data_IF_919337117995
#
_entry.id   IF_919337117995
#
_cell.length_a   1.000
_cell.length_b   1.000
_cell.length_c   1.000
_cell.angle_alpha   90.00
_cell.angle_beta   90.00
_cell.angle_gamma   90.00
#
_symmetry.space_group_name_H-M   'P 1'
#
loop_
_entity.id
_entity.type
_entity.pdbx_description
1 polymer ?
#
# COMPACT_ATOMS: atom_id res chain seq x y z
N UNK A 1 27.62 38.94 35.91
CA UNK A 1 27.55 38.42 34.57
C UNK A 1 25.59 38.72 33.89
N UNK A 2 24.72 39.23 34.75
CA UNK A 2 23.13 39.63 34.05
C UNK A 2 23.41 40.56 33.17
N UNK A 3 23.65 41.43 33.36
CA UNK A 3 23.27 42.93 32.96
C UNK A 3 24.19 42.85 30.93
N UNK A 4 24.70 41.96 30.43
CA UNK A 4 24.86 41.65 29.47
C UNK A 4 23.85 40.77 28.78
N UNK A 5 23.33 39.99 29.38
CA UNK A 5 22.13 38.86 29.03
C UNK A 5 20.80 39.77 28.29
N UNK A 6 20.25 40.90 28.94
CA UNK A 6 18.86 41.55 28.39
C UNK A 6 19.12 42.84 27.70
N UNK A 7 20.05 43.03 27.16
CA UNK A 7 20.93 43.65 26.19
C UNK A 7 20.45 43.17 25.15
N UNK A 8 21.03 42.03 24.77
CA UNK A 8 20.59 41.04 23.64
C UNK A 8 19.41 40.30 24.07
N UNK A 9 18.72 39.93 24.54
CA UNK A 9 17.12 39.84 24.66
C UNK A 9 16.35 40.46 23.88
N UNK A 10 16.38 41.98 24.13
CA UNK A 10 15.73 43.24 23.83
C UNK A 10 15.53 43.29 22.72
N UNK A 11 17.18 43.16 22.16
CA UNK A 11 17.62 43.34 20.83
C UNK A 11 17.06 42.83 19.62
N UNK A 12 16.87 41.10 19.75
CA UNK A 12 15.79 40.02 19.26
C UNK A 12 14.70 40.53 18.97
N UNK A 13 13.88 41.05 20.02
CA UNK A 13 12.15 41.52 20.40
C UNK A 13 12.55 42.32 19.24
N UNK A 14 12.93 43.57 18.90
CA UNK A 14 13.05 44.68 18.27
C UNK A 14 13.41 43.94 16.98
N UNK A 15 14.06 43.21 16.39
CA UNK A 15 14.17 42.70 15.06
C UNK A 15 13.09 41.65 14.62
N UNK A 16 12.77 40.96 15.69
CA UNK A 16 11.09 40.38 15.09
C UNK A 16 10.35 41.10 15.15
N UNK A 17 9.97 42.33 15.73
CA UNK A 17 9.01 43.43 15.62
C UNK A 17 9.22 44.25 14.29
N UNK A 18 10.20 44.17 14.09
CA UNK A 18 10.57 45.49 12.50
C UNK A 18 10.58 44.20 11.52
N UNK A 19 10.87 42.93 11.47
CA UNK A 19 10.50 42.57 10.41
C UNK A 19 9.40 41.81 10.38
N UNK A 20 8.10 41.62 11.23
CA UNK A 20 6.46 41.66 11.25
C UNK A 20 5.31 42.61 11.02
N UNK A 21 6.27 43.59 11.45
CA UNK A 21 5.59 45.51 10.60
C UNK A 21 6.71 45.52 9.24
N UNK A 22 7.49 44.79 8.66
CA UNK A 22 7.87 44.97 7.02
C UNK A 22 7.33 44.37 6.33
N UNK A 23 6.86 42.95 6.62
CA UNK A 23 5.69 41.86 5.96
C UNK A 23 4.13 42.57 5.89
N UNK A 24 4.04 43.38 7.16
CA UNK A 24 2.94 43.86 7.43
C UNK A 24 2.36 45.34 6.30
N UNK A 25 3.29 45.65 6.20
CA UNK A 25 3.71 47.24 5.50
C UNK A 25 3.89 46.50 3.84
N UNK A 26 4.63 44.89 3.35
CA UNK A 26 4.77 45.14 1.95
C UNK A 26 3.31 44.46 1.81
N UNK A 27 2.40 43.70 2.62
CA UNK A 27 1.18 42.94 2.36
C UNK A 27 -0.19 44.07 1.85
N UNK A 28 -0.02 45.06 2.12
CA UNK A 28 -1.10 45.93 2.71
C UNK A 28 -1.42 46.79 0.88
N UNK A 29 -0.35 46.12 0.06
CA UNK A 29 -1.06 46.55 -1.37
C UNK A 29 -1.44 45.59 -2.68
N UNK A 30 -1.03 44.28 -1.43
CA UNK A 30 -1.32 43.21 -2.58
C UNK A 30 -3.13 42.55 -2.72
N UNK A 31 -3.47 42.32 -3.29
CA UNK A 31 -4.93 41.95 -3.11
C UNK A 31 -5.23 40.43 -2.19
N UNK A 32 -6.03 40.17 -1.56
CA UNK A 32 -6.02 39.21 -0.88
C UNK A 32 -5.90 38.06 -1.70
N UNK A 33 -6.89 38.33 -2.72
CA UNK A 33 -7.24 37.19 -3.75
C UNK A 33 -5.80 36.36 -4.31
N UNK A 34 -5.06 37.51 -4.51
CA UNK A 34 -3.52 37.00 -4.99
C UNK A 34 -2.72 36.48 -3.77
N UNK A 35 -2.90 37.00 -2.62
CA UNK A 35 -1.65 36.92 -2.00
C UNK A 35 -2.71 35.10 -1.94
N UNK A 36 -4.04 34.67 -1.47
CA UNK A 36 -4.25 33.63 -1.23
C UNK A 36 -3.78 32.60 -2.72
N UNK A 37 -3.91 33.13 -3.88
CA UNK A 37 -3.49 32.65 -5.05
C UNK A 37 -2.10 32.23 -5.56
N UNK A 38 -1.11 32.55 -4.89
CA UNK A 38 0.19 32.15 -4.59
C UNK A 38 0.44 31.41 -3.38
N UNK A 39 -0.23 31.50 -2.30
CA UNK A 39 -0.12 30.84 -1.12
C UNK A 39 -0.38 29.40 -1.44
N UNK A 40 -1.33 29.05 -2.46
CA UNK A 40 -1.98 28.04 -2.80
C UNK A 40 -1.04 27.27 -3.64
N UNK A 41 -0.59 28.22 -4.95
CA UNK A 41 0.55 27.77 -5.87
C UNK A 41 1.39 27.41 -4.94
N UNK A 42 2.25 27.71 -4.43
CA UNK A 42 3.49 27.29 -3.25
C UNK A 42 2.91 26.31 -2.44
N UNK A 43 2.08 25.93 -1.66
CA UNK A 43 1.18 24.54 -1.00
C UNK A 43 1.53 23.10 -2.70
N UNK A 44 0.73 23.52 -3.11
CA UNK A 44 0.72 22.81 -4.44
C UNK A 44 2.07 22.34 -5.20
N UNK A 45 2.95 23.14 -5.22
CA UNK A 45 4.32 23.16 -5.88
C UNK A 45 5.28 22.12 -4.78
N UNK A 46 5.03 22.45 -3.85
CA UNK A 46 5.71 21.76 -1.93
C UNK A 46 5.44 20.52 -2.07
N UNK A 47 3.91 20.08 -2.12
CA UNK A 47 3.55 18.88 -2.04
C UNK A 47 4.10 18.02 -3.41
N UNK A 48 3.53 18.43 -4.65
CA UNK A 48 3.95 17.55 -5.71
C UNK A 48 5.90 17.17 -5.43
N UNK A 49 6.51 18.40 -4.66
CA UNK A 49 7.93 17.97 -4.48
C UNK A 49 7.98 16.34 -4.34
N UNK A 50 7.46 16.21 -2.66
CA UNK A 50 7.45 15.18 -2.00
C UNK A 50 7.12 14.50 -2.40
N UNK A 51 5.78 14.11 -2.99
CA UNK A 51 5.58 13.31 -3.66
C UNK A 51 6.47 12.45 -4.85
N UNK A 52 7.46 13.12 -5.33
CA UNK A 52 8.26 12.95 -6.23
C UNK A 52 9.48 12.39 -5.65
N UNK A 53 9.83 12.73 -4.41
CA UNK A 53 10.96 12.58 -3.55
C UNK A 53 10.88 11.44 -3.11
N UNK A 54 9.60 11.21 -2.23
CA UNK A 54 9.29 9.91 -1.88
C UNK A 54 8.61 9.00 -3.16
N UNK A 55 8.38 8.97 -4.11
CA UNK A 55 8.29 7.88 -5.04
C UNK A 55 9.77 7.74 -5.68
N UNK A 56 11.02 8.73 -5.78
CA UNK A 56 12.24 8.04 -6.15
C UNK A 56 12.84 7.37 -5.07
N UNK A 57 12.56 7.45 -3.59
CA UNK A 57 13.25 6.36 -3.07
C UNK A 57 12.43 4.82 -2.69
N UNK A 58 11.26 5.18 -2.97
CA UNK A 58 10.06 3.84 -3.15
C UNK A 58 10.72 2.99 -3.84
N UNK A 59 10.80 3.81 -5.29
CA UNK A 59 11.97 2.86 -6.66
C UNK A 59 12.78 2.46 -6.33
N UNK A 60 14.05 2.99 -5.79
CA UNK A 60 15.20 3.20 -5.50
C UNK A 60 15.08 1.72 -4.68
N UNK A 61 14.44 1.50 -3.18
CA UNK A 61 14.43 0.25 -2.40
C UNK A 61 13.57 -0.62 -3.66
N UNK A 62 12.63 -0.09 -4.21
CA UNK A 62 11.93 -1.67 -5.18
C UNK A 62 12.97 -2.17 -5.93
N UNK A 63 13.32 -1.17 -6.61
CA UNK A 63 14.10 -1.95 -7.85
C UNK A 63 15.24 -2.74 -7.41
N UNK A 64 16.43 -2.06 -5.97
CA UNK A 64 17.22 -2.80 -5.83
C UNK A 64 16.83 -4.10 -4.97
N UNK A 65 15.98 -4.10 -4.63
CA UNK A 65 15.16 -6.02 -3.98
C UNK A 65 14.86 -6.27 -4.75
N UNK A 66 14.07 -5.94 -5.77
CA UNK A 66 14.21 -7.04 -6.86
C UNK A 66 14.91 -7.46 -8.28
N UNK A 67 15.92 -6.30 -8.10
CA UNK A 67 17.20 -6.58 -8.81
C UNK A 67 18.10 -7.78 -8.47
N UNK A 68 17.97 -7.67 -6.81
CA UNK A 68 18.51 -8.70 -5.82
C UNK A 68 17.74 -10.20 -5.91
N UNK A 69 16.71 -9.95 -6.26
CA UNK A 69 15.34 -11.62 -6.53
C UNK A 69 16.03 -12.34 -7.67
N UNK A 70 16.39 -10.97 -8.72
CA UNK A 70 16.25 -11.56 -10.14
C UNK A 70 17.97 -12.19 -10.18
N UNK A 71 18.91 -11.57 -9.69
CA UNK A 71 20.30 -12.26 -9.70
C UNK A 71 20.74 -13.30 -8.91
N UNK A 72 19.65 -13.61 -7.85
CA UNK A 72 19.88 -14.74 -6.82
C UNK A 72 19.26 -15.87 -7.15
N UNK A 73 17.97 -15.97 -7.68
CA UNK A 73 17.13 -17.01 -8.07
C UNK A 73 17.93 -17.93 -9.06
N UNK A 74 18.29 -17.41 -10.82
CA UNK A 74 19.57 -18.55 -11.08
C UNK A 74 20.74 -18.67 -10.53
N UNK A 75 21.11 -18.13 -9.91
CA UNK A 75 22.48 -18.88 -9.14
C UNK A 75 22.10 -19.50 -7.85
N UNK A 76 21.36 -19.65 -7.33
CA UNK A 76 20.50 -20.38 -6.27
C UNK A 76 19.93 -21.46 -7.01
N UNK A 77 18.96 -21.17 -7.59
CA UNK A 77 17.98 -22.29 -8.36
C UNK A 77 16.54 -22.47 -7.65
N UNK A 78 16.87 -21.59 -6.73
CA UNK A 78 15.56 -21.73 -5.47
C UNK A 78 14.74 -20.33 -5.17
N UNK A 79 13.59 -20.01 -6.06
CA UNK A 79 12.98 -18.73 -6.20
C UNK A 79 12.46 -18.25 -5.25
N UNK A 80 12.13 -19.27 -3.97
CA UNK A 80 12.21 -19.07 -3.08
C UNK A 80 13.00 -18.37 -2.02
N UNK A 81 14.44 -18.45 -1.94
CA UNK A 81 15.40 -17.42 -1.68
C UNK A 81 15.47 -16.12 -2.10
N UNK A 82 15.40 -16.07 -3.09
CA UNK A 82 14.59 -14.95 -3.74
C UNK A 82 14.32 -14.14 -3.51
N UNK A 83 12.85 -14.43 -3.23
CA UNK A 83 11.84 -13.55 -3.12
C UNK A 83 11.69 -13.65 -0.87
N UNK A 84 12.44 -14.19 -0.46
CA UNK A 84 12.66 -13.97 0.85
C UNK A 84 13.29 -12.93 1.08
N UNK A 85 15.23 -13.19 0.25
CA UNK A 85 15.36 -11.71 0.40
C UNK A 85 14.91 -10.48 -0.15
N UNK A 86 14.30 -10.71 -1.04
CA UNK A 86 13.50 -9.15 -1.93
C UNK A 86 12.59 -8.53 -0.65
N UNK A 87 11.93 -9.41 0.31
CA UNK A 87 10.77 -9.06 0.98
C UNK A 87 11.51 -8.55 2.12
N UNK A 88 12.92 -9.47 2.64
CA UNK A 88 13.23 -8.89 3.83
C UNK A 88 14.02 -7.83 3.27
N UNK A 89 14.26 -7.20 2.20
CA UNK A 89 14.75 -5.57 1.94
C UNK A 89 14.04 -4.49 1.97
N UNK A 90 12.63 -5.10 1.55
CA UNK A 90 11.64 -3.95 1.81
C UNK A 90 11.23 -3.76 3.00
N UNK A 91 11.64 -4.56 4.28
CA UNK A 91 11.70 -4.36 5.49
C UNK A 91 12.68 -3.17 6.12
N UNK A 92 14.19 -4.05 5.31
CA UNK A 92 15.24 -3.77 6.53
C UNK A 92 15.78 -2.02 6.10
N UNK A 93 15.34 -1.79 4.60
CA UNK A 93 16.11 -0.99 3.94
C UNK A 93 15.11 0.52 4.29
N UNK A 94 13.83 0.66 4.85
CA UNK A 94 13.04 1.75 5.08
C UNK A 94 13.42 1.69 6.54
N UNK A 95 13.94 0.88 7.28
CA UNK A 95 14.45 1.23 8.91
C UNK A 95 15.80 1.50 8.82
N UNK A 96 16.49 1.99 7.70
CA UNK A 96 17.39 2.32 7.89
C UNK A 96 16.84 4.21 8.42
N UNK A 97 15.66 4.78 7.73
CA UNK A 97 15.15 6.08 7.29
C UNK A 97 15.06 6.28 8.78
N UNK A 98 14.60 7.59 9.37
CA UNK A 98 14.00 7.99 10.85
C UNK A 98 12.74 6.67 10.90
N UNK A 99 12.67 5.75 11.97
CA UNK A 99 11.63 5.13 12.46
C UNK A 99 10.24 5.72 12.36
N UNK A 100 10.17 7.02 13.05
CA UNK A 100 9.28 7.53 13.12
C UNK A 100 8.06 8.03 12.19
N UNK A 101 8.77 7.63 10.50
CA UNK A 101 8.17 7.57 9.22
C UNK A 101 7.20 6.44 9.17
N UNK A 102 8.06 5.60 9.86
CA UNK A 102 7.34 4.10 9.35
C UNK A 102 5.94 3.80 10.07
N UNK A 103 5.45 4.97 11.59
CA UNK A 103 4.53 4.23 12.59
C UNK A 103 4.44 3.28 13.28
N UNK A 104 5.76 2.66 13.84
CA UNK A 104 5.35 1.35 14.10
C UNK A 104 4.94 1.41 15.50
N UNK A 105 3.69 1.73 15.71
CA UNK A 105 2.62 1.84 16.90
C UNK A 105 1.89 0.58 17.50
N UNK A 106 2.01 0.18 18.46
CA UNK A 106 1.18 -0.55 18.81
C UNK A 106 -0.06 -0.23 18.71
N UNK A 107 -1.24 -1.39 18.56
CA UNK A 107 -2.51 -1.38 18.62
C UNK A 107 -3.22 -2.46 19.68
N UNK A 108 -4.43 -2.09 19.91
CA UNK A 108 -5.19 -2.78 20.91
C UNK A 108 -5.62 -4.62 20.08
N UNK A 109 -5.14 -5.49 20.59
CA UNK A 109 -5.85 -6.91 20.05
C UNK A 109 -7.24 -6.71 19.29
N UNK A 110 -8.28 -5.95 20.29
CA UNK A 110 -9.53 -6.34 19.97
C UNK A 110 -9.61 -5.21 18.42
N UNK A 111 -9.16 -4.26 18.42
CA UNK A 111 -9.19 -3.41 16.81
C UNK A 111 -8.68 -4.43 15.67
N UNK A 112 -7.08 -4.97 16.42
CA UNK A 112 -6.14 -5.77 14.91
C UNK A 112 -7.35 -7.20 14.86
N UNK A 113 -7.92 -7.66 15.64
CA UNK A 113 -8.99 -8.34 15.48
C UNK A 113 -10.13 -8.08 14.68
N UNK A 114 -10.75 -6.84 14.78
CA UNK A 114 -11.47 -6.06 13.97
C UNK A 114 -10.78 -6.02 13.20
N UNK A 115 -10.54 -5.53 12.54
CA UNK A 115 -9.77 -5.39 11.15
C UNK A 115 -9.61 -6.49 10.39
N UNK A 116 -9.09 -7.24 11.12
CA UNK A 116 -8.57 -8.76 10.11
C UNK A 116 -10.02 -9.78 9.72
N UNK A 117 -10.66 -9.21 10.35
CA UNK A 117 -12.14 -10.05 10.19
C UNK A 117 -13.07 -9.72 9.19
N UNK A 118 -13.00 -7.74 9.29
CA UNK A 118 -13.83 -7.33 8.43
C UNK A 118 -12.48 -7.14 6.89
N UNK A 119 -11.55 -7.15 7.00
CA UNK A 119 -10.89 -7.06 5.52
C UNK A 119 -10.81 -8.50 5.12
N UNK A 120 -11.10 -9.89 5.96
CA UNK A 120 -11.09 -11.25 5.53
C UNK A 120 -12.24 -11.85 4.60
N UNK A 121 -13.74 -10.62 5.38
CA UNK A 121 -14.79 -11.04 4.82
C UNK A 121 -15.09 -10.00 3.74
N UNK A 122 -14.33 -8.84 3.73
CA UNK A 122 -14.32 -7.94 2.15
C UNK A 122 -13.58 -9.04 1.12
N UNK A 123 -12.28 -9.45 1.48
CA UNK A 123 -11.51 -9.91 0.22
C UNK A 123 -12.37 -11.70 -0.46
N UNK A 124 -12.94 -11.81 0.87
CA UNK A 124 -13.43 -13.22 0.56
C UNK A 124 -14.89 -13.43 -0.63
N UNK A 125 -15.80 -12.09 -0.27
CA UNK A 125 -16.79 -11.00 -1.15
C UNK A 125 -16.21 -11.19 -2.67
N UNK A 126 -15.06 -10.16 -2.65
CA UNK A 126 -14.66 -9.72 -3.74
C UNK A 126 -14.15 -10.98 -4.69
N UNK A 127 -13.16 -11.83 -4.01
CA UNK A 127 -12.79 -13.38 -4.74
C UNK A 127 -14.05 -13.96 -5.26
N UNK A 128 -15.03 -14.04 -4.49
CA UNK A 128 -16.42 -14.91 -4.79
C UNK A 128 -16.91 -14.30 -6.15
N UNK A 129 -16.53 -13.14 -6.31
CA UNK A 129 -17.26 -11.89 -7.10
C UNK A 129 -16.61 -12.55 -8.73
N UNK A 130 -15.14 -12.34 -8.23
CA UNK A 130 -14.40 -12.21 -9.49
C UNK A 130 -14.32 -13.90 -10.16
N UNK A 131 -14.37 -15.00 -9.15
CA UNK A 131 -14.72 -16.22 -10.03
C UNK A 131 -15.90 -16.41 -10.66
N UNK A 132 -16.71 -15.73 -10.23
CA UNK A 132 -18.43 -15.09 -11.06
C UNK A 132 -18.19 -14.95 -12.05
N UNK A 133 -17.58 -13.32 -12.54
CA UNK A 133 -17.45 -12.74 -14.01
C UNK A 133 -16.59 -12.99 -14.77
N UNK A 134 -15.40 -13.73 -14.01
CA UNK A 134 -14.35 -14.25 -14.95
C UNK A 134 -14.41 -15.61 -16.00
N UNK A 135 -15.53 -16.72 -15.30
CA UNK A 135 -15.37 -17.47 -15.98
C UNK A 135 -14.67 -18.32 -15.45
N UNK A 136 -14.04 -18.66 -14.42
CA UNK A 136 -13.03 -19.05 -13.88
C UNK A 136 -12.27 -20.97 -14.24
N UNK A 137 -13.13 -21.22 -15.64
CA UNK A 137 -12.26 -22.66 -16.17
C UNK A 137 -10.72 -22.54 -17.30
N UNK A 138 -10.37 -21.55 -16.99
CA UNK A 138 -9.13 -20.52 -16.95
C UNK A 138 -8.07 -20.24 -16.05
N UNK A 139 -8.87 -20.64 -15.24
CA UNK A 139 -8.24 -19.92 -13.40
C UNK A 139 -6.88 -20.85 -13.12
N UNK A 140 -5.78 -20.58 -13.90
CA UNK A 140 -4.47 -21.27 -13.37
C UNK A 140 -4.37 -20.71 -11.62
N UNK A 141 -4.27 -20.99 -11.04
CA UNK A 141 -3.84 -20.08 -9.37
C UNK A 141 -2.92 -19.47 -9.91
N UNK A 142 -2.83 -17.94 -9.81
CA UNK A 142 -1.78 -16.95 -10.10
C UNK A 142 -0.23 -17.30 -9.02
N UNK A 143 0.05 -18.22 -8.73
CA UNK A 143 0.13 -18.27 -7.35
C UNK A 143 1.61 -19.61 -7.36
N UNK A 144 2.75 -19.63 -8.24
CA UNK A 144 2.98 -20.97 -8.39
C UNK A 144 3.64 -21.31 -7.26
N UNK A 145 3.59 -22.95 -6.53
CA UNK A 145 4.65 -22.76 -5.22
C UNK A 145 3.46 -23.67 -4.31
N UNK A 146 1.73 -23.38 -3.95
CA UNK A 146 1.44 -24.01 -3.23
C UNK A 146 0.57 -25.17 -3.44
N UNK A 147 1.06 -25.78 -4.28
CA UNK A 147 1.13 -27.43 -4.75
C UNK A 147 2.61 -28.08 -3.88
N UNK A 148 3.37 -27.33 -3.74
CA UNK A 148 4.69 -28.13 -3.49
C UNK A 148 5.12 -27.92 -2.15
N UNK A 149 4.78 -26.74 -1.74
CA UNK A 149 4.66 -26.39 0.28
C UNK A 149 4.30 -25.64 0.17
N UNK A 150 2.99 -25.81 1.03
CA UNK A 150 1.99 -24.73 1.77
C UNK A 150 2.15 -24.32 2.94
N UNK A 151 3.37 -25.26 3.50
CA UNK A 151 3.15 -24.16 4.93
C UNK A 151 4.31 -22.91 4.78
N UNK A 152 5.38 -23.30 3.97
CA UNK A 152 6.33 -22.19 3.18
C UNK A 152 5.37 -21.08 2.43
N UNK A 153 4.58 -21.48 1.53
CA UNK A 153 3.96 -20.72 0.89
C UNK A 153 3.20 -19.86 1.90
N UNK A 154 2.31 -19.88 2.83
CA UNK A 154 1.42 -19.15 3.95
C UNK A 154 2.53 -18.60 4.72
N UNK A 155 3.57 -18.97 5.10
CA UNK A 155 4.54 -17.89 5.86
C UNK A 155 4.91 -16.47 5.00
N UNK A 156 5.21 -16.83 3.82
CA UNK A 156 5.73 -15.50 2.88
C UNK A 156 4.23 -14.82 2.64
N UNK A 157 3.26 -15.35 2.12
CA UNK A 157 1.72 -14.69 2.12
C UNK A 157 1.15 -14.15 3.27
N UNK A 158 1.28 -14.42 4.19
CA UNK A 158 0.33 -14.09 5.67
C UNK A 158 1.49 -13.20 6.47
N UNK A 159 2.56 -13.29 6.08
CA UNK A 159 4.11 -12.39 7.37
C UNK A 159 4.80 -12.33 5.87
N UNK A 160 5.49 -12.51 5.22
CA UNK A 160 6.72 -11.91 5.34
C UNK A 160 6.52 -10.75 4.00
N UNK A 161 5.26 -11.27 2.86
CA UNK A 161 5.18 -10.61 2.13
C UNK A 161 4.58 -8.93 2.89
N UNK A 162 2.99 -9.28 3.30
CA UNK A 162 2.42 -8.29 4.25
C UNK A 162 3.19 -6.77 4.82
N UNK A 163 4.29 -7.64 5.70
CA UNK A 163 5.06 -7.16 6.51
C UNK A 163 6.19 -6.27 5.46
N UNK A 164 6.86 -6.73 4.53
CA UNK A 164 7.79 -6.11 4.00
C UNK A 164 6.88 -5.25 2.97
N UNK A 165 5.97 -5.50 2.17
CA UNK A 165 5.18 -4.39 1.41
C UNK A 165 4.23 -3.25 2.14
N UNK A 166 4.09 -3.68 3.00
CA UNK A 166 3.17 -2.80 3.47
C UNK A 166 4.16 -1.61 4.83
N UNK A 167 5.36 -1.58 4.77
CA UNK A 167 6.67 -1.21 5.60
C UNK A 167 7.37 -0.36 4.25
N UNK A 168 7.18 -0.72 2.81
CA UNK A 168 7.28 -0.14 1.86
C UNK A 168 7.21 0.98 1.57
N UNK A 169 5.34 0.29 1.33
CA UNK A 169 4.08 1.54 0.82
C UNK A 169 4.04 2.26 1.98
N UNK A 170 3.29 1.80 3.15
CA UNK A 170 2.33 2.77 4.35
C UNK A 170 3.45 3.06 5.40
N UNK A 171 4.47 2.54 5.31
CA UNK A 171 5.69 2.56 6.32
C UNK A 171 6.36 4.34 5.62
N UNK A 172 7.63 3.47 4.52
CA UNK A 172 8.09 4.53 4.11
C UNK A 172 7.62 5.52 3.26
N UNK A 173 6.92 4.91 2.15
CA UNK A 173 6.13 5.96 1.17
C UNK A 173 4.96 7.25 1.62
N UNK A 174 3.89 6.16 2.09
CA UNK A 174 2.89 6.80 3.17
C UNK A 174 3.35 7.57 3.78
N UNK A 175 4.10 7.44 4.86
CA UNK A 175 4.56 8.25 5.94
C UNK A 175 5.59 8.85 5.86
N UNK A 176 6.16 9.31 4.53
CA UNK A 176 7.28 9.94 4.14
C UNK A 176 5.92 11.58 3.65
N UNK A 177 5.28 10.95 2.81
CA UNK A 177 4.28 12.51 2.63
C UNK A 177 3.37 13.14 3.36
N UNK A 178 2.99 12.08 4.33
CA UNK A 178 2.38 12.53 5.78
C UNK A 178 2.97 13.02 6.80
N UNK A 179 4.23 13.05 6.47
CA UNK A 179 5.34 14.02 7.59
C UNK A 179 5.20 15.26 7.10
N UNK A 180 5.23 15.12 5.41
CA UNK A 180 5.92 16.58 4.79
C UNK A 180 4.33 17.42 4.49
N UNK A 181 2.93 17.32 5.56
CA UNK A 181 1.81 17.67 5.15
C UNK A 181 1.40 17.98 3.72
N UNK A 182 1.60 16.26 2.97
CA UNK A 182 1.35 16.41 1.75
C UNK A 182 -0.57 16.00 2.09
N UNK A 183 -1.62 16.80 1.26
CA UNK A 183 -2.75 16.37 1.03
C UNK A 183 -2.84 14.61 1.69
N UNK A 184 -3.57 14.37 3.05
CA UNK A 184 -3.57 12.80 3.10
C UNK A 184 -4.58 12.20 2.17
N UNK A 185 -5.73 12.83 1.41
CA UNK A 185 -6.17 11.77 0.82
C UNK A 185 -5.26 11.99 -0.58
N UNK A 186 -4.68 12.82 -1.11
CA UNK A 186 -4.04 12.39 -2.28
C UNK A 186 -2.77 11.33 -1.66
N UNK A 187 -2.11 11.38 -0.36
CA UNK A 187 -1.29 10.20 -0.23
C UNK A 187 -1.29 9.33 0.04
N UNK A 188 -2.79 9.16 0.08
CA UNK A 188 -3.50 7.33 -0.04
C UNK A 188 -3.88 7.08 -1.10
N UNK A 189 -4.24 8.10 -2.12
CA UNK A 189 -4.85 7.47 -3.66
C UNK A 189 -3.39 7.08 -4.61
N UNK A 190 -2.42 8.24 -4.32
CA UNK A 190 -0.89 7.78 -4.95
C UNK A 190 -0.32 6.60 -4.49
N UNK A 191 -0.33 6.39 -3.08
CA UNK A 191 0.15 5.43 -2.36
C UNK A 191 -0.65 4.00 -3.23
N UNK A 192 -2.16 4.08 -2.79
CA UNK A 192 -2.98 2.95 -3.48
C UNK A 192 -2.85 2.64 -5.07
N UNK A 193 -2.07 3.79 -5.58
CA UNK A 193 -2.04 4.04 -7.44
C UNK A 193 -0.95 2.91 -8.22
N UNK A 194 0.23 3.77 -6.67
CA UNK A 194 1.50 2.66 -7.05
C UNK A 194 1.62 1.46 -6.02
N UNK A 195 1.19 1.46 -5.36
CA UNK A 195 0.89 -0.32 -4.53
C UNK A 195 -0.23 -1.07 -5.99
N UNK A 196 -1.14 -1.48 -6.61
CA UNK A 196 -2.31 -1.95 -7.13
C UNK A 196 -1.07 -1.95 -8.53
N UNK A 197 -0.37 -1.23 -9.35
CA UNK A 197 0.06 -1.04 -10.11
C UNK A 197 1.51 -1.78 -10.04
N UNK A 198 1.71 -2.19 -9.45
CA UNK A 198 3.23 -3.18 -8.79
C UNK A 198 2.63 -4.66 -9.00
N UNK A 199 1.06 -4.53 -8.98
CA UNK A 199 0.78 -6.18 -8.63
C UNK A 199 0.47 -6.73 -10.25
N UNK A 200 1.09 -5.82 -11.24
CA UNK A 200 1.13 -6.04 -12.75
C UNK A 200 2.54 -7.14 -12.98
N UNK A 201 3.21 -7.06 -11.68
CA UNK A 201 4.85 -7.81 -12.10
C UNK A 201 4.62 -9.09 -11.73
N UNK A 202 4.11 -10.00 -10.47
CA UNK A 202 3.48 -10.98 -10.66
C UNK A 202 2.71 -11.47 -11.19
N UNK A 203 2.13 -11.22 -12.14
CA UNK A 203 0.52 -11.41 -12.24
C UNK A 203 0.31 -11.02 -13.93
N UNK A 204 1.83 -10.53 -14.86
CA UNK A 204 1.56 -10.27 -16.02
C UNK A 204 1.34 -11.55 -17.05
N UNK A 205 1.27 -12.89 -16.46
CA UNK A 205 0.66 -13.29 -17.79
C UNK A 205 -0.44 -13.89 -17.47
N UNK A 206 -1.60 -13.07 -16.69
CA UNK A 206 -2.33 -13.56 -16.57
C UNK A 206 -3.47 -13.36 -17.22
N UNK A 207 -4.72 -13.65 -17.49
CA UNK A 207 -6.05 -13.16 -18.84
C UNK A 207 -5.97 -11.25 -18.10
N UNK A 208 -6.20 -10.06 -19.25
CA UNK A 208 -6.77 -8.65 -19.28
C UNK A 208 -7.66 -8.35 -17.93
N UNK A 209 -8.67 -9.24 -17.99
CA UNK A 209 -10.20 -9.61 -17.06
C UNK A 209 -9.25 -9.84 -15.19
N UNK A 210 -8.89 -10.71 -15.47
CA UNK A 210 -8.17 -11.25 -14.00
C UNK A 210 -7.06 -9.84 -13.59
N UNK A 211 -6.40 -9.42 -14.42
CA UNK A 211 -5.32 -8.38 -13.95
C UNK A 211 -6.40 -7.18 -13.42
N UNK A 212 -7.33 -6.50 -13.98
CA UNK A 212 -8.53 -5.57 -13.68
C UNK A 212 -8.62 -6.27 -12.49
N UNK A 213 -9.19 -7.14 -12.53
CA UNK A 213 -9.39 -7.47 -10.89
C UNK A 213 -8.50 -7.47 -10.02
N UNK A 214 -7.42 -8.30 -10.18
CA UNK A 214 -6.17 -7.79 -8.93
C UNK A 214 -6.21 -6.02 -9.24
N UNK A 215 -5.80 -5.66 -10.31
CA UNK A 215 -5.65 -4.21 -9.75
C UNK A 215 -6.45 -3.51 -9.12
N UNK A 216 -7.98 -3.57 -9.04
CA UNK A 216 -8.92 -2.82 -8.13
C UNK A 216 -9.12 -3.33 -6.80
N UNK A 217 -8.78 -4.64 -6.47
CA UNK A 217 -8.89 -5.35 -5.52
C UNK A 217 -7.31 -4.72 -4.36
N UNK A 218 -6.32 -4.98 -5.11
CA UNK A 218 -5.11 -4.72 -4.53
C UNK A 218 -5.14 -2.65 -4.26
N UNK A 219 -5.94 -1.94 -5.51
CA UNK A 219 -6.06 -0.18 -5.07
C UNK A 219 -7.25 -0.61 -3.86
N UNK A 220 -8.24 -1.21 -3.62
CA UNK A 220 -9.62 -0.90 -2.74
C UNK A 220 -8.51 -1.19 -1.33
N UNK A 221 -7.83 -2.05 -1.43
CA UNK A 221 -6.89 -2.77 0.04
C UNK A 221 -5.99 -1.76 0.31
N UNK A 222 -4.91 -1.12 -0.35
CA UNK A 222 -4.28 -0.09 -0.46
C UNK A 222 -5.29 1.18 0.03
N UNK A 223 -5.98 1.55 -0.67
CA UNK A 223 -6.78 3.19 0.04
C UNK A 223 -7.63 2.31 2.08
N UNK A 224 -8.15 1.13 1.99
CA UNK A 224 -8.21 0.65 3.13
C UNK A 224 -7.11 0.93 4.40
N UNK A 225 -5.78 0.14 3.99
CA UNK A 225 -4.61 0.26 4.52
C UNK A 225 -4.00 1.56 4.87
N UNK A 226 -4.23 2.30 4.12
CA UNK A 226 -3.62 3.67 3.91
C UNK A 226 -4.33 4.56 5.08
N UNK A 227 -6.09 4.54 5.08
CA UNK A 227 -7.01 5.19 5.72
C UNK A 227 -6.57 4.89 7.01
N UNK A 228 -6.22 3.52 7.70
CA UNK A 228 -6.20 3.12 9.10
C UNK A 228 -4.49 3.75 9.53
N UNK A 229 -3.93 3.29 8.23
CA UNK A 229 -2.10 4.00 8.75
C UNK A 229 -2.28 5.17 8.72
N UNK A 230 -3.29 6.24 8.05
CA UNK A 230 -3.14 7.71 8.40
C UNK A 230 -3.97 7.84 9.64
N UNK A 231 -4.89 7.28 10.48
CA UNK A 231 -6.24 7.36 11.23
C UNK A 231 -5.75 6.78 12.27
N UNK A 232 -4.55 6.07 12.62
CA UNK A 232 -3.89 5.44 13.98
C UNK A 232 -2.40 5.76 13.57
N UNK A 233 -2.09 6.59 12.82
CA UNK A 233 -0.61 6.46 12.96
C UNK A 233 0.24 4.80 13.16
N UNK A 234 -0.46 3.49 12.59
CA UNK A 234 0.12 2.75 13.29
C UNK A 234 0.64 1.93 11.70
N UNK A 235 1.40 1.40 11.59
CA UNK A 235 1.61 0.08 10.35
C UNK A 235 1.03 -0.93 10.63
N UNK A 236 0.88 -1.35 11.95
CA UNK A 236 0.22 -2.73 12.08
C UNK A 236 -1.00 -2.91 11.54
N UNK A 237 -2.34 -1.42 11.42
CA UNK A 237 -3.20 -2.03 11.23
C UNK A 237 -3.23 -2.65 9.97
N UNK A 238 -2.08 -1.71 8.99
CA UNK A 238 -2.20 -1.67 7.23
C UNK A 238 -1.52 -3.16 6.97
N UNK A 239 -0.64 -4.08 7.69
CA UNK A 239 -0.02 -5.15 7.61
C UNK A 239 -1.51 -6.15 7.91
N UNK A 240 -2.17 -5.63 9.30
CA UNK A 240 -3.34 -6.85 9.21
C UNK A 240 -4.39 -6.46 8.62
N UNK A 241 -4.77 -5.34 7.35
CA UNK A 241 -5.32 -5.28 6.70
C UNK A 241 -4.52 -6.23 5.38
N UNK A 242 -3.62 -5.82 5.02
CA UNK A 242 -3.11 -6.72 4.24
C UNK A 242 -2.95 -8.11 4.02
N UNK A 243 -2.26 -9.16 5.34
CA UNK A 243 -3.14 -10.33 5.84
C UNK A 243 -4.43 -10.81 5.60
N UNK A 244 -5.40 -10.14 6.03
CA UNK A 244 -6.90 -10.37 6.31
C UNK A 244 -7.16 -10.58 4.36
N UNK A 245 -6.59 -9.49 3.75
CA UNK A 245 -7.32 -9.80 2.22
C UNK A 245 -6.67 -10.61 1.48
N UNK A 246 -5.33 -11.51 1.85
CA UNK A 246 -4.68 -12.32 1.55
C UNK A 246 -4.98 -13.79 1.89
N UNK A 247 -5.63 -13.66 2.89
CA UNK A 247 -6.47 -14.72 3.78
C UNK A 247 -7.39 -15.11 2.79
N UNK A 248 -8.50 -13.88 2.76
CA UNK A 248 -10.00 -14.27 2.35
C UNK A 248 -9.75 -13.94 0.54
N UNK A 249 -8.35 -13.99 0.08
CA UNK A 249 -8.30 -14.02 -1.35
C UNK A 249 -8.23 -15.54 -1.55
N UNK A 250 -7.05 -16.15 -0.45
CA UNK A 250 -7.19 -17.73 -0.32
C UNK A 250 -8.35 -18.71 0.12
N UNK A 251 -8.87 -18.13 1.04
CA UNK A 251 -10.11 -18.74 1.06
C UNK A 251 -11.16 -18.82 0.23
N UNK A 252 -11.58 -17.59 -0.31
CA UNK A 252 -12.27 -17.10 -1.75
C UNK A 252 -11.95 -18.47 -2.85
N UNK A 253 -10.64 -18.11 -3.31
CA UNK A 253 -10.15 -18.92 -4.83
C UNK A 253 -9.98 -20.47 -4.13
N UNK A 254 -9.80 -20.74 -3.06
CA UNK A 254 -9.38 -22.17 -3.15
C UNK A 254 -10.80 -22.95 -2.83
N UNK A 255 -11.66 -22.41 -1.57
CA UNK A 255 -12.67 -23.36 -0.80
C UNK A 255 -14.04 -22.96 -1.63
N UNK A 256 -14.04 -21.92 -2.16
CA UNK A 256 -15.74 -21.93 -2.93
C UNK A 256 -15.88 -22.34 -4.00
N UNK A 257 -14.29 -22.23 -5.20
CA UNK A 257 -14.49 -23.05 -6.13
C UNK A 257 -14.64 -24.30 -6.40
N UNK A 258 -13.48 -24.76 -5.59
CA UNK A 258 -14.09 -26.52 -4.82
C UNK A 258 -15.16 -26.63 -4.62
N UNK A 259 -16.03 -26.31 -3.25
CA UNK A 259 -17.20 -26.35 -3.14
C UNK A 259 -18.27 -26.19 -4.35
N UNK A 260 -18.43 -24.95 -4.75
CA UNK A 260 -19.69 -25.08 -5.91
C UNK A 260 -19.34 -25.83 -6.77
N UNK A 261 -18.21 -26.23 -7.65
CA UNK A 261 -17.61 -27.38 -8.50
C UNK A 261 -17.95 -28.77 -8.13
N UNK A 262 -18.53 -29.37 -6.92
CA UNK A 262 -18.53 -30.49 -6.18
C UNK A 262 -20.07 -30.59 -6.48
N UNK A 263 -20.68 -29.72 -6.01
CA UNK A 263 -22.45 -29.60 -6.26
C UNK A 263 -22.88 -29.62 -7.61
N UNK A 264 -22.05 -28.37 -8.24
CA UNK A 264 -22.58 -28.88 -9.62
C UNK A 264 -22.62 -30.58 -10.08
N UNK A 265 -21.32 -31.45 -9.90
CA UNK A 265 -21.15 -32.35 -9.87
C UNK A 265 -21.94 -33.54 -9.35
N UNK A 266 -22.37 -33.35 -8.55
CA UNK A 266 -23.07 -34.15 -6.88
C UNK A 266 -24.69 -34.11 -7.42
N UNK A 267 -25.09 -32.74 -7.79
CA UNK A 267 -26.56 -32.40 -7.87
C UNK A 267 -26.61 -32.73 -9.31
N UNK A 268 -26.21 -33.17 -10.37
CA UNK A 268 -26.51 -33.61 -12.26
C UNK A 268 -26.97 -32.86 -12.36
N UNK A 269 -26.73 -31.28 -12.24
CA UNK A 269 -26.93 -29.98 -13.03
C UNK A 269 -25.75 -29.94 -14.35
N UNK A 270 -25.79 -30.69 -15.33
CA UNK A 270 -24.99 -31.31 -16.45
C UNK A 270 -26.03 -30.06 -17.34
N UNK A 271 -26.29 -28.32 -17.30
CA UNK A 271 -26.98 -27.96 -18.29
C UNK A 271 -25.90 -27.85 -19.53
N UNK A 272 -26.48 -28.30 -20.73
CA UNK A 272 -25.45 -28.77 -21.69
C UNK A 272 -25.63 -27.25 -23.00
N UNK A 273 -24.68 -26.79 -23.00
CA UNK A 273 -24.87 -24.95 -23.52
C UNK A 273 -25.30 -25.71 -25.13
N UNK A 274 -24.60 -26.65 -25.29
CA UNK A 274 -25.02 -26.86 -27.07
C UNK A 274 -26.62 -26.65 -27.40
N UNK A 275 -27.78 -26.76 -26.18
CA UNK A 275 -28.86 -26.67 -26.59
C UNK A 275 -29.77 -25.55 -27.11
N UNK A 276 -29.22 -24.14 -26.78
CA UNK A 276 -29.24 -22.81 -27.37
C UNK A 276 -28.98 -22.59 -28.47
N UNK A 277 -28.20 -23.88 -29.28
CA UNK A 277 -27.73 -22.72 -31.06
C UNK A 277 -28.12 -23.36 -31.63
N UNK A 278 -29.41 -23.86 -32.06
CA UNK A 278 -30.04 -24.78 -33.11
C UNK A 278 -31.82 -24.04 -33.44
N UNK A 279 -31.49 -23.05 -33.97
CA UNK A 279 -32.53 -22.55 -34.75
C UNK A 279 -32.16 -21.45 -35.69
#
# INVERSE_FOLDING_TARGET
MQATWDKRYSNTRRGLQASTMAQSYFTKGIDPIITLSVREMGMKCHGALYIIKGALVLFAVFALSVLTCVVLVPIIGVPLVGTTVMQTLFILLPLREDYSILGLRAVRLTRMIAVFTVATCIASLLAYAELHITNSEQFKSPIPGIEQNPIQYFLIALALAPTGEETLFRGLFLGYMLRHDVNPWLTIIVSATLFSFMHMLPFHNAPITQQAFILAIAFLMSIIAGYLRKQTGSLLLAIITHVGFNLGELYGSYYLYRGFHNIKTRCGFHIDRNTFYKT
#
